data_IF_845625379781
#
_entry.id   IF_845625379781
#
_cell.length_a   1.000
_cell.length_b   1.000
_cell.length_c   1.000
_cell.angle_alpha   90.00
_cell.angle_beta   90.00
_cell.angle_gamma   90.00
#
_symmetry.space_group_name_H-M   'P 1'
#
loop_
_entity.id
_entity.type
_entity.pdbx_description
1 polymer ?
#
# COMPACT_ATOMS: atom_id res chain seq x y z
N UNK A 1 18.24 -5.85 6.22
CA UNK A 1 18.06 -7.29 5.90
C UNK A 1 16.87 -7.06 5.32
N UNK A 2 16.47 -8.06 4.31
CA UNK A 2 15.51 -8.13 2.96
C UNK A 2 15.07 -10.01 2.84
N UNK A 3 13.51 -10.12 2.41
CA UNK A 3 13.52 -11.68 2.57
C UNK A 3 12.36 -11.54 0.99
N UNK A 4 12.30 -12.32 0.47
CA UNK A 4 11.50 -12.82 -0.68
C UNK A 4 9.90 -13.43 -0.55
N UNK A 5 9.27 -13.60 0.91
CA UNK A 5 8.11 -13.89 1.05
C UNK A 5 7.71 -12.86 2.29
N UNK A 6 6.65 -12.64 1.55
CA UNK A 6 5.45 -12.18 2.96
C UNK A 6 5.49 -12.31 4.48
N UNK A 7 6.36 -11.32 5.22
CA UNK A 7 5.90 -11.27 6.47
C UNK A 7 4.45 -11.24 6.93
N UNK A 8 3.96 -10.27 6.29
CA UNK A 8 2.17 -10.67 6.81
C UNK A 8 1.51 -11.37 5.39
N UNK A 9 0.44 -12.76 5.21
CA UNK A 9 0.01 -12.81 4.66
C UNK A 9 -1.04 -11.91 3.51
N UNK A 10 -1.03 -11.91 2.52
CA UNK A 10 -1.80 -10.78 1.98
C UNK A 10 -3.37 -10.86 2.21
N UNK A 11 -4.01 -11.93 2.66
CA UNK A 11 -5.26 -12.49 2.91
C UNK A 11 -5.75 -11.72 4.13
N UNK A 12 -4.51 -12.01 5.63
CA UNK A 12 -4.87 -11.13 6.74
C UNK A 12 -4.81 -9.80 6.38
N UNK A 13 -4.11 -9.02 5.59
CA UNK A 13 -4.10 -7.54 5.08
C UNK A 13 -5.06 -7.24 4.40
N UNK A 14 -6.06 -8.35 3.71
CA UNK A 14 -7.36 -8.18 3.06
C UNK A 14 -8.64 -7.82 4.00
N UNK A 15 -8.32 -9.02 5.39
CA UNK A 15 -9.15 -9.10 6.49
C UNK A 15 -8.80 -7.86 7.19
N UNK A 16 -8.24 -7.40 7.45
CA UNK A 16 -7.90 -6.05 8.43
C UNK A 16 -8.27 -4.42 7.67
N UNK A 17 -8.28 -5.03 6.03
CA UNK A 17 -8.67 -3.93 5.15
C UNK A 17 -10.35 -3.92 5.37
N UNK A 18 -10.75 -4.96 5.47
CA UNK A 18 -12.50 -4.95 5.39
C UNK A 18 -12.71 -4.65 6.82
N UNK A 19 -12.08 -5.04 7.92
CA UNK A 19 -12.50 -4.70 8.90
C UNK A 19 -12.40 -3.04 9.69
N UNK A 20 -11.98 -2.53 8.60
CA UNK A 20 -11.82 -0.65 8.55
C UNK A 20 -10.33 -0.60 9.40
N UNK A 21 -9.49 -1.72 9.87
CA UNK A 21 -8.63 -1.38 10.76
C UNK A 21 -7.52 -0.64 9.40
N UNK A 22 -7.29 0.22 9.24
CA UNK A 22 -5.96 0.64 8.04
C UNK A 22 -5.53 2.01 8.71
N UNK A 23 -4.34 2.01 8.41
CA UNK A 23 -3.97 4.03 8.72
C UNK A 23 -3.38 3.99 7.49
N UNK A 24 -3.02 5.31 7.27
CA UNK A 24 -1.86 6.03 6.11
C UNK A 24 -1.11 6.93 6.77
N UNK A 25 0.00 6.75 6.50
CA UNK A 25 0.76 7.71 6.95
C UNK A 25 0.38 9.43 5.25
N UNK A 26 0.58 10.58 6.14
CA UNK A 26 0.42 11.75 5.91
C UNK A 26 0.94 11.71 3.95
N UNK A 27 2.31 11.51 3.92
CA UNK A 27 3.30 11.48 2.80
C UNK A 27 2.63 10.11 1.65
N UNK A 28 2.04 9.18 2.28
CA UNK A 28 1.85 8.38 1.55
C UNK A 28 0.36 8.46 0.84
N UNK A 29 -0.74 9.10 1.72
CA UNK A 29 -1.51 10.43 1.13
C UNK A 29 -1.84 11.10 -0.18
N UNK A 30 -0.79 11.79 0.34
CA UNK A 30 -0.16 12.91 -0.70
C UNK A 30 0.34 12.35 -1.88
N UNK A 31 1.14 11.16 -1.84
CA UNK A 31 1.75 10.71 -3.01
C UNK A 31 0.82 9.96 -3.94
N UNK A 32 -0.65 9.25 -3.20
CA UNK A 32 -1.50 8.93 -3.73
C UNK A 32 -2.44 9.70 -4.65
N UNK A 33 -3.17 11.11 -3.49
CA UNK A 33 -3.30 12.23 -4.63
C UNK A 33 -2.85 12.74 -5.73
N UNK A 34 -1.71 12.90 -5.85
CA UNK A 34 -0.41 13.12 -6.61
C UNK A 34 -0.82 12.42 -8.36
N UNK A 35 -1.02 10.98 -7.66
CA UNK A 35 -1.92 10.01 -8.58
C UNK A 35 -3.05 10.23 -9.11
N UNK A 36 -3.82 10.52 -8.22
CA UNK A 36 -5.19 10.74 -8.69
C UNK A 36 -6.36 9.77 -7.77
N UNK A 37 -5.01 9.50 -6.44
CA UNK A 37 -6.11 8.53 -5.72
C UNK A 37 -6.52 8.89 -4.63
N UNK A 38 -7.79 8.94 -4.02
CA UNK A 38 -7.78 9.24 -2.74
C UNK A 38 -8.21 7.88 -1.91
N UNK A 39 -8.57 8.35 -1.02
CA UNK A 39 -8.23 7.48 0.36
C UNK A 39 -8.93 6.01 -0.30
N UNK A 40 -10.31 6.09 -0.74
CA UNK A 40 -11.24 5.01 -0.83
C UNK A 40 -10.18 4.11 -2.27
N UNK A 41 -9.84 4.85 -3.11
CA UNK A 41 -8.86 4.09 -4.17
C UNK A 41 -7.54 3.71 -3.66
N UNK A 42 -6.94 4.11 -3.11
CA UNK A 42 -5.64 3.72 -2.36
C UNK A 42 -5.90 1.92 -1.89
N UNK A 43 -7.41 2.69 -0.96
CA UNK A 43 -7.53 0.73 -0.13
C UNK A 43 -8.06 0.07 -1.27
N UNK A 44 -8.38 0.30 -2.37
CA UNK A 44 -8.89 -0.48 -3.67
C UNK A 44 -7.92 -0.91 -4.34
N UNK A 45 -6.95 -0.10 -4.42
CA UNK A 45 -5.54 -0.94 -5.10
C UNK A 45 -4.77 -1.84 -4.23
N UNK A 46 -4.88 -1.53 -2.67
CA UNK A 46 -4.46 -2.69 -2.05
C UNK A 46 -5.43 -4.10 -1.74
N UNK A 47 -6.91 -3.89 -2.12
CA UNK A 47 -7.70 -4.78 -2.18
C UNK A 47 -7.43 -5.82 -3.13
N UNK A 48 -6.89 -5.15 -4.97
CA UNK A 48 -6.78 -5.44 -5.93
C UNK A 48 -5.27 -6.68 -5.92
N UNK A 49 -4.14 -6.13 -5.00
CA UNK A 49 -3.11 -6.72 -5.16
C UNK A 49 -3.38 -7.98 -5.04
N UNK A 50 -2.24 -8.84 -5.78
CA UNK A 50 -2.31 -10.34 -5.87
C UNK A 50 -0.78 -10.59 -5.17
N UNK A 51 -0.59 -12.16 -4.84
CA UNK A 51 0.40 -12.44 -4.69
C UNK A 51 1.92 -11.90 -5.98
N UNK A 52 1.97 -11.95 -7.02
CA UNK A 52 2.69 -11.87 -8.34
C UNK A 52 2.93 -10.28 -8.19
N UNK A 53 2.28 -9.61 -7.26
CA UNK A 53 2.62 -8.34 -6.76
C UNK A 53 3.44 -7.75 -6.14
N UNK A 54 3.98 -8.82 -5.59
CA UNK A 54 4.75 -8.82 -4.15
C UNK A 54 6.27 -8.26 -4.58
N UNK A 55 6.84 -7.69 -4.31
CA UNK A 55 8.39 -7.54 -4.70
C UNK A 55 8.85 -8.21 -3.08
N UNK A 56 9.01 -7.73 -1.93
CA UNK A 56 10.17 -8.17 -1.22
C UNK A 56 9.60 -7.39 0.10
N UNK A 57 10.20 -8.35 1.34
CA UNK A 57 9.18 -8.16 2.91
C UNK A 57 10.69 -7.51 3.45
N UNK A 58 10.76 -6.40 3.78
CA UNK A 58 12.57 -6.00 4.33
C UNK A 58 12.09 -5.31 5.47
N UNK A 59 13.20 -5.22 6.62
CA UNK A 59 13.54 -4.20 7.88
C UNK A 59 14.07 -3.47 7.88
N UNK A 60 14.64 -2.85 8.92
CA UNK A 60 15.41 -1.41 8.53
C UNK A 60 16.39 -1.69 9.91
N UNK A 61 17.47 -1.27 9.84
CA UNK A 61 18.63 -1.16 10.61
C UNK A 61 18.16 -0.73 12.14
N UNK A 62 17.53 0.10 12.28
CA UNK A 62 17.00 0.95 13.43
C UNK A 62 16.03 0.05 14.63
N UNK A 63 14.85 -0.90 13.48
CA UNK A 63 13.79 -1.64 14.48
C UNK A 63 13.89 -2.99 13.45
N UNK A 64 14.59 -4.05 13.64
CA UNK A 64 14.89 -5.28 12.95
C UNK A 64 13.51 -6.33 13.00
N UNK A 65 12.60 -5.47 14.04
CA UNK A 65 11.39 -6.60 14.55
C UNK A 65 10.11 -6.21 13.70
N UNK A 66 10.16 -4.72 13.21
CA UNK A 66 9.16 -4.46 12.55
C UNK A 66 9.52 -4.69 10.94
N UNK A 67 8.70 -5.73 9.78
CA UNK A 67 8.83 -6.07 8.74
C UNK A 67 7.40 -5.15 8.03
N UNK A 68 8.16 -5.28 6.85
CA UNK A 68 7.37 -3.92 5.81
C UNK A 68 7.23 -4.82 4.85
N UNK A 69 6.09 -5.19 3.97
CA UNK A 69 6.18 -5.42 2.83
C UNK A 69 5.92 -4.81 1.84
N UNK A 70 6.79 -5.19 0.60
CA UNK A 70 6.53 -4.13 -0.17
C UNK A 70 6.00 -5.07 -1.81
N UNK A 71 5.07 -3.93 -2.04
CA UNK A 71 3.89 -4.49 -3.36
C UNK A 71 4.55 -3.39 -4.70
N UNK A 72 4.41 -3.93 -5.88
CA UNK A 72 4.55 -3.02 -6.97
C UNK A 72 3.56 -3.91 -8.20
N UNK A 73 2.55 -2.78 -8.16
CA UNK A 73 1.64 -3.23 -9.61
C UNK A 73 1.23 -1.64 -10.09
N UNK A 74 0.38 -2.07 -11.05
CA UNK A 74 0.42 -1.10 -11.98
C UNK A 74 -0.90 -0.26 -12.05
N UNK A 75 -1.53 0.68 -11.23
CA UNK A 75 -2.48 1.34 -11.27
C UNK A 75 -2.65 2.31 -12.45
N UNK A 76 -4.08 1.75 -13.05
CA UNK A 76 -4.64 3.27 -14.05
C UNK A 76 -5.05 4.19 -13.15
N UNK A 77 -3.93 5.96 -13.00
CA UNK A 77 -4.97 6.54 -12.10
C UNK A 77 -5.53 6.86 -12.97
N UNK A 78 -6.34 7.45 -13.08
CA UNK A 78 -7.34 9.24 -13.41
C UNK A 78 -6.44 9.96 -12.92
N UNK A 79 -6.54 11.27 -14.28
CA UNK A 79 -5.74 12.43 -13.96
C UNK A 79 -7.14 13.53 -13.28
N UNK A 80 -7.08 13.38 -11.83
CA UNK A 80 -8.34 14.44 -11.44
C UNK A 80 -7.15 15.19 -11.37
N UNK A 81 -7.60 16.15 -12.27
CA UNK A 81 -7.71 18.04 -12.37
C UNK A 81 -8.52 18.43 -11.17
N UNK A 82 -8.06 18.45 -10.08
CA UNK A 82 -8.31 19.22 -9.12
C UNK A 82 -7.46 20.49 -9.05
N UNK A 83 -8.44 21.39 -10.07
CA UNK A 83 -8.20 22.91 -10.21
C UNK A 83 -9.02 23.20 -9.16
N UNK A 84 -8.76 24.04 -8.14
CA UNK A 84 -9.65 25.22 -7.66
C UNK A 84 -9.19 26.15 -6.71
N UNK A 85 -8.23 27.18 -6.89
CA UNK A 85 -7.67 28.46 -5.80
C UNK A 85 -7.17 28.22 -5.06
#
# INVERSE_FOLDING_TARGET
>A
MEKRTPHCPLAKVKALLAEGKVRTTFTALAGGAALGLDFAGMLAVVHALSMADFYKSMTTHADHRVWQDVYRTVVKASRVLSGCI
#
